data_IF_442122986819
#
_entry.id   IF_442122986819
#
_cell.length_a   1.000
_cell.length_b   1.000
_cell.length_c   1.000
_cell.angle_alpha   90.00
_cell.angle_beta   90.00
_cell.angle_gamma   90.00
#
_symmetry.space_group_name_H-M   'P 1'
#
loop_
_entity.id
_entity.type
_entity.pdbx_description
1 polymer ?
#
# COMPACT_ATOMS: atom_id res chain seq x y z
N UNK A 1 -11.18 -11.27 27.10
CA UNK A 1 -10.86 -12.53 25.61
C UNK A 1 -12.41 -12.78 25.10
N UNK A 2 -12.88 -11.40 24.34
CA UNK A 2 -14.61 -12.10 23.46
C UNK A 2 -13.83 -12.86 22.70
N UNK A 3 -14.84 -14.02 21.89
CA UNK A 3 -14.66 -14.67 21.05
C UNK A 3 -15.15 -13.34 19.69
N UNK A 4 -14.13 -13.10 18.87
CA UNK A 4 -14.08 -12.75 17.91
C UNK A 4 -14.58 -14.02 17.13
N UNK A 5 -15.69 -14.08 16.57
CA UNK A 5 -16.49 -15.11 15.60
C UNK A 5 -16.59 -14.52 14.16
N UNK A 6 -15.43 -14.60 14.08
CA UNK A 6 -15.30 -15.25 12.42
C UNK A 6 -16.40 -15.58 11.45
N UNK A 7 -17.16 -15.24 10.63
CA UNK A 7 -17.78 -15.80 9.35
C UNK A 7 -17.82 -16.32 8.70
N UNK A 8 -17.79 -17.73 8.17
CA UNK A 8 -17.74 -18.76 7.40
C UNK A 8 -17.98 -19.05 6.43
N UNK A 9 -18.23 -19.49 5.16
CA UNK A 9 -18.73 -19.88 3.94
C UNK A 9 -18.19 -20.57 3.34
N UNK A 10 -18.52 -21.95 2.66
CA UNK A 10 -17.77 -22.55 1.55
C UNK A 10 -18.83 -23.55 0.56
N UNK A 11 -17.92 -23.08 -0.06
CA UNK A 11 -18.59 -24.51 -1.51
C UNK A 11 -17.80 -25.09 -1.81
N UNK A 12 -18.45 -26.15 -2.64
CA UNK A 12 -17.73 -27.50 -2.34
C UNK A 12 -17.97 -27.84 -4.79
N UNK A 13 -17.36 -27.62 -5.83
CA UNK A 13 -18.18 -27.50 -7.07
C UNK A 13 -17.08 -28.68 -7.78
N UNK A 14 -17.71 -29.75 -8.61
CA UNK A 14 -16.84 -30.41 -9.69
C UNK A 14 -16.22 -30.01 -10.76
N UNK A 15 -15.55 -29.96 -11.12
CA UNK A 15 -14.92 -29.13 -12.69
C UNK A 15 -14.60 -30.69 -13.60
N UNK A 16 -14.97 -30.46 -14.88
CA UNK A 16 -13.66 -31.34 -15.73
C UNK A 16 -12.35 -31.28 -15.23
N UNK A 17 -12.13 -31.79 -14.39
CA UNK A 17 -10.21 -32.23 -14.59
C UNK A 17 -9.90 -31.83 -13.40
N UNK A 18 -10.66 -31.38 -12.50
CA UNK A 18 -10.46 -31.20 -10.85
C UNK A 18 -11.86 -30.48 -9.88
N UNK A 19 -11.50 -30.87 -8.57
CA UNK A 19 -12.27 -30.23 -7.66
C UNK A 19 -11.94 -29.20 -6.73
N UNK A 20 -12.96 -28.93 -6.94
CA UNK A 20 -12.39 -27.62 -5.66
C UNK A 20 -13.67 -27.32 -4.26
N UNK A 21 -12.56 -26.38 -3.47
CA UNK A 21 -13.38 -26.36 -2.57
C UNK A 21 -13.21 -24.83 -1.65
N UNK A 22 -13.82 -23.70 -2.30
CA UNK A 22 -13.77 -22.32 -1.86
C UNK A 22 -13.90 -22.28 -0.11
N UNK A 23 -13.84 -21.59 0.55
CA UNK A 23 -13.76 -20.87 1.92
C UNK A 23 -13.62 -19.56 1.92
N UNK A 24 -15.07 -18.82 2.17
CA UNK A 24 -14.78 -17.41 2.15
C UNK A 24 -14.88 -16.89 3.81
N UNK A 25 -14.12 -16.63 4.27
CA UNK A 25 -14.09 -15.65 5.76
C UNK A 25 -14.09 -14.32 5.86
N UNK A 26 -14.31 -14.03 7.11
CA UNK A 26 -14.84 -12.41 7.31
C UNK A 26 -14.99 -12.14 8.44
N UNK A 27 -13.87 -11.44 8.64
CA UNK A 27 -13.34 -10.52 10.13
C UNK A 27 -13.51 -9.34 10.02
N UNK A 28 -13.83 -8.89 11.32
CA UNK A 28 -13.57 -7.27 11.56
C UNK A 28 -12.43 -6.84 11.88
N UNK A 29 -11.48 -6.17 11.09
CA UNK A 29 -10.21 -5.33 11.75
C UNK A 29 -10.09 -4.80 12.85
N UNK A 30 -11.57 -4.39 13.70
CA UNK A 30 -11.78 -3.94 15.00
C UNK A 30 -12.12 -4.54 16.07
N UNK A 31 -11.71 -6.30 15.55
CA UNK A 31 -11.98 -7.06 16.60
C UNK A 31 -13.07 -7.08 17.46
N UNK A 32 -14.22 -6.71 16.94
CA UNK A 32 -15.70 -6.68 16.90
C UNK A 32 -16.16 -8.56 16.41
N UNK A 33 -17.78 -7.75 16.75
CA UNK A 33 -18.61 -8.92 15.83
C UNK A 33 -18.83 -8.57 14.12
N UNK A 34 -18.81 -9.50 13.80
CA UNK A 34 -18.91 -9.38 12.04
C UNK A 34 -20.64 -8.80 12.23
N UNK A 35 -20.39 -7.05 11.08
CA UNK A 35 -22.07 -6.92 11.45
C UNK A 35 -22.71 -7.50 10.11
N UNK A 36 -24.25 -7.58 9.60
CA UNK A 36 -25.00 -8.42 9.07
C UNK A 36 -24.65 -8.23 7.71
N UNK A 37 -23.68 -7.07 7.61
CA UNK A 37 -23.84 -5.76 6.57
C UNK A 37 -22.67 -6.93 5.75
N UNK A 38 -21.23 -7.15 6.87
CA UNK A 38 -20.21 -7.65 6.47
C UNK A 38 -20.38 -9.00 5.95
N UNK A 39 -21.42 -9.59 6.55
CA UNK A 39 -21.88 -11.25 6.85
C UNK A 39 -22.65 -11.19 5.07
N UNK A 40 -23.59 -9.84 4.64
CA UNK A 40 -23.88 -10.36 3.71
C UNK A 40 -23.11 -10.08 2.47
N UNK A 41 -21.98 -9.22 2.56
CA UNK A 41 -21.13 -9.16 1.28
C UNK A 41 -20.10 -10.33 1.25
N UNK A 42 -19.90 -10.72 2.28
CA UNK A 42 -19.04 -12.12 2.24
C UNK A 42 -20.03 -13.22 1.85
N UNK A 43 -21.31 -13.39 1.74
CA UNK A 43 -21.98 -14.39 1.01
C UNK A 43 -22.37 -13.99 -0.66
N UNK A 44 -22.24 -12.64 -1.05
CA UNK A 44 -22.15 -12.57 -2.21
C UNK A 44 -20.82 -12.93 -2.92
N UNK A 45 -19.78 -12.32 -2.25
CA UNK A 45 -18.22 -12.86 -3.07
C UNK A 45 -18.68 -14.66 -2.88
N UNK A 46 -18.98 -15.15 -2.06
CA UNK A 46 -19.30 -16.84 -2.50
C UNK A 46 -19.66 -17.32 -3.52
N UNK A 47 -21.05 -16.23 -3.60
CA UNK A 47 -21.62 -16.76 -5.10
C UNK A 47 -21.39 -16.01 -6.03
N UNK A 48 -20.44 -14.89 -6.30
CA UNK A 48 -20.02 -14.62 -7.40
C UNK A 48 -18.65 -15.57 -7.61
N UNK A 49 -17.58 -16.13 -6.78
CA UNK A 49 -16.96 -17.08 -6.75
C UNK A 49 -17.42 -18.38 -7.50
N UNK A 50 -18.88 -18.91 -6.47
CA UNK A 50 -19.09 -20.07 -7.03
C UNK A 50 -20.09 -20.08 -8.58
N UNK A 51 -20.48 -18.74 -9.23
CA UNK A 51 -20.75 -18.59 -10.22
C UNK A 51 -19.14 -18.63 -11.66
N UNK A 52 -18.53 -18.08 -11.05
CA UNK A 52 -17.06 -17.91 -11.80
C UNK A 52 -16.32 -19.15 -12.08
N UNK A 53 -16.48 -19.98 -11.41
CA UNK A 53 -15.87 -21.43 -11.45
C UNK A 53 -17.16 -22.30 -11.99
N UNK A 54 -18.75 -22.05 -12.16
CA UNK A 54 -19.70 -23.02 -12.51
C UNK A 54 -19.44 -22.39 -14.32
N UNK A 55 -18.83 -21.44 -14.48
CA UNK A 55 -18.63 -20.97 -16.04
C UNK A 55 -16.90 -21.35 -16.45
N UNK A 56 -16.34 -21.74 -15.40
CA UNK A 56 -15.18 -21.84 -16.19
C UNK A 56 -14.64 -22.93 -17.01
N UNK A 57 -14.16 -22.55 -18.09
CA UNK A 57 -13.76 -23.56 -19.79
C UNK A 57 -12.50 -23.77 -19.16
N UNK A 58 -12.02 -25.46 -19.22
CA UNK A 58 -11.08 -25.36 -18.90
C UNK A 58 -9.49 -24.98 -20.29
N UNK A 59 -8.65 -24.80 -19.74
CA UNK A 59 -7.81 -23.95 -20.38
C UNK A 59 -6.20 -24.90 -20.29
N UNK A 60 -5.24 -25.18 -21.24
CA UNK A 60 -4.02 -25.90 -21.04
C UNK A 60 -3.46 -25.21 -20.32
N UNK A 61 -2.55 -25.42 -19.15
CA UNK A 61 -1.64 -23.95 -18.52
C UNK A 61 -0.51 -23.66 -19.57
N UNK A 62 -0.20 -22.37 -19.38
CA UNK A 62 0.73 -21.67 -20.18
C UNK A 62 1.64 -21.09 -19.41
N UNK A 63 2.95 -20.92 -20.23
CA UNK A 63 4.16 -20.74 -19.42
C UNK A 63 5.02 -19.83 -20.32
N UNK A 64 5.21 -18.76 -20.12
CA UNK A 64 6.38 -17.88 -20.83
C UNK A 64 7.46 -17.61 -20.03
N UNK A 65 8.54 -17.99 -20.08
CA UNK A 65 10.05 -18.33 -20.30
C UNK A 65 10.68 -17.50 -20.79
N UNK A 66 10.17 -16.45 -21.37
CA UNK A 66 11.48 -15.32 -22.02
C UNK A 66 12.18 -14.50 -20.99
N UNK A 67 13.32 -14.06 -20.77
CA UNK A 67 14.30 -13.64 -20.59
C UNK A 67 13.60 -11.82 -19.99
N UNK A 68 12.49 -11.60 -20.34
CA UNK A 68 12.02 -10.48 -20.13
C UNK A 68 11.19 -10.73 -18.63
N UNK A 69 10.63 -12.22 -18.64
CA UNK A 69 9.83 -12.50 -17.71
C UNK A 69 11.20 -12.40 -15.99
N UNK A 70 12.14 -12.95 -16.51
CA UNK A 70 13.33 -13.20 -15.51
C UNK A 70 13.85 -11.95 -15.14
N UNK A 71 13.70 -10.37 -15.77
CA UNK A 71 13.90 -9.26 -15.45
C UNK A 71 13.26 -8.92 -14.65
N UNK A 72 11.57 -9.10 -15.13
CA UNK A 72 10.29 -8.25 -13.83
C UNK A 72 10.58 -9.17 -12.75
N UNK A 73 10.73 -10.85 -12.67
CA UNK A 73 10.75 -10.78 -11.60
C UNK A 73 12.15 -10.86 -10.35
N UNK A 74 13.42 -10.34 -11.52
CA UNK A 74 14.58 -9.95 -10.50
C UNK A 74 13.63 -8.34 -9.78
N UNK A 75 13.38 -7.62 -10.75
CA UNK A 75 12.77 -6.27 -10.26
C UNK A 75 11.67 -6.45 -8.97
N UNK A 76 11.18 -7.72 -9.40
CA UNK A 76 9.94 -7.74 -8.11
C UNK A 76 10.97 -8.53 -6.65
N UNK A 77 11.74 -8.83 -6.92
CA UNK A 77 12.37 -9.80 -5.76
C UNK A 77 13.35 -8.62 -4.97
N UNK A 78 13.59 -7.66 -5.82
CA UNK A 78 14.58 -6.44 -5.43
C UNK A 78 13.36 -5.56 -4.56
N UNK A 79 12.58 -5.33 -5.09
CA UNK A 79 11.33 -4.32 -4.21
C UNK A 79 10.86 -5.14 -3.40
N UNK A 80 10.46 -6.40 -3.20
CA UNK A 80 10.25 -7.22 -1.63
C UNK A 80 11.58 -7.37 -0.70
N UNK A 81 12.62 -7.52 -0.99
CA UNK A 81 13.76 -7.41 -0.26
C UNK A 81 13.65 -5.58 0.00
N UNK A 82 13.21 -4.61 -0.21
CA UNK A 82 13.38 -3.31 0.15
C UNK A 82 11.89 -3.29 0.80
N UNK A 83 10.69 -3.52 0.81
CA UNK A 83 9.70 -3.27 1.60
C UNK A 83 9.80 -4.51 3.07
N UNK A 84 10.80 -5.19 2.93
CA UNK A 84 10.95 -6.34 3.97
C UNK A 84 11.97 -5.06 4.97
N UNK A 85 12.72 -4.39 4.67
CA UNK A 85 13.83 -3.19 5.46
C UNK A 85 12.47 -2.47 5.35
N UNK A 86 12.02 -2.29 4.95
CA UNK A 86 10.88 -0.97 5.42
C UNK A 86 9.62 -1.08 6.47
N UNK A 87 9.37 -2.17 6.42
CA UNK A 87 8.34 -2.51 7.17
C UNK A 87 8.63 -1.86 8.69
N UNK A 88 9.55 -1.94 9.45
CA UNK A 88 9.17 -1.53 10.73
C UNK A 88 9.87 0.18 10.94
N UNK A 89 9.92 0.29 9.96
CA UNK A 89 10.71 1.64 9.79
C UNK A 89 9.36 3.15 8.86
N UNK A 90 8.97 2.25 7.95
CA UNK A 90 8.34 3.35 6.98
C UNK A 90 7.28 2.61 6.56
N UNK A 91 6.21 2.61 6.91
CA UNK A 91 5.02 1.86 6.08
C UNK A 91 4.36 2.53 4.67
N UNK A 92 4.49 3.98 4.40
CA UNK A 92 4.54 4.37 3.38
C UNK A 92 5.39 3.98 2.22
N UNK A 93 6.38 3.45 2.51
CA UNK A 93 6.89 3.13 1.78
C UNK A 93 7.57 1.29 1.68
N UNK A 94 6.97 0.72 2.50
CA UNK A 94 6.64 -0.59 2.50
C UNK A 94 5.19 -1.10 1.33
N UNK A 95 4.55 -0.21 1.78
CA UNK A 95 3.01 0.31 0.90
C UNK A 95 3.59 0.09 -0.82
N UNK A 96 4.69 1.24 -1.13
CA UNK A 96 4.64 1.23 -2.33
C UNK A 96 5.54 0.84 -2.80
N UNK A 97 6.54 -0.16 -2.07
CA UNK A 97 7.26 -1.30 -2.59
C UNK A 97 6.45 -2.42 -3.14
N UNK A 98 5.69 -3.18 -1.98
CA UNK A 98 4.49 -3.81 -2.16
C UNK A 98 3.44 -3.44 -3.38
N UNK A 99 3.41 -2.54 -3.96
CA UNK A 99 2.47 -2.08 -4.96
C UNK A 99 3.40 -2.10 -6.32
N UNK A 100 4.18 -1.41 -6.30
CA UNK A 100 5.18 -1.86 -7.38
C UNK A 100 5.50 -2.90 -7.64
N UNK A 101 5.58 -4.25 -6.30
CA UNK A 101 6.22 -5.35 -6.98
C UNK A 101 4.73 -6.47 -7.26
N UNK A 102 3.44 -5.78 -6.98
CA UNK A 102 2.11 -6.27 -7.19
C UNK A 102 1.57 -5.97 -8.60
N UNK A 103 2.38 -4.66 -9.22
CA UNK A 103 2.10 -4.58 -10.38
C UNK A 103 2.87 -4.95 -11.52
N UNK A 104 4.09 -5.35 -10.67
CA UNK A 104 5.17 -6.61 -11.75
C UNK A 104 4.83 -8.41 -11.61
N UNK A 105 4.34 -8.21 -10.72
CA UNK A 105 3.71 -9.79 -10.54
C UNK A 105 2.02 -10.21 -11.26
N UNK A 106 1.20 -8.58 -11.43
CA UNK A 106 0.50 -8.69 -12.58
C UNK A 106 0.98 -8.91 -14.13
N UNK A 107 1.75 -8.33 -14.37
CA UNK A 107 1.89 -9.17 -15.76
C UNK A 107 2.80 -10.40 -15.35
N UNK A 108 3.88 -10.67 -14.80
CA UNK A 108 4.20 -12.20 -14.80
C UNK A 108 2.83 -13.01 -14.34
N UNK A 109 1.53 -12.68 -13.65
CA UNK A 109 0.68 -13.70 -13.77
C UNK A 109 -0.18 -13.82 -15.08
N UNK A 110 0.11 -12.80 -15.95
CA UNK A 110 -0.82 -13.52 -17.61
C UNK A 110 0.42 -14.14 -18.13
N UNK A 111 1.94 -13.87 -17.97
CA UNK A 111 2.71 -15.10 -18.74
C UNK A 111 2.91 -16.20 -18.34
N UNK A 112 2.40 -16.29 -16.62
CA UNK A 112 2.49 -17.85 -15.86
C UNK A 112 1.61 -17.52 -14.88
N UNK A 113 0.36 -18.67 -15.11
CA UNK A 113 -0.64 -18.63 -13.64
C UNK A 113 0.07 -18.68 -12.76
N UNK A 114 1.10 -19.42 -12.23
CA UNK A 114 1.44 -20.10 -11.18
C UNK A 114 1.65 -18.81 -10.30
N UNK A 115 1.99 -17.28 -10.84
CA UNK A 115 2.24 -16.27 -10.01
C UNK A 115 1.06 -15.66 -9.65
N UNK A 116 -0.48 -16.23 -9.67
CA UNK A 116 -1.46 -15.61 -9.19
C UNK A 116 -1.37 -15.51 -7.44
N UNK A 117 -1.31 -16.43 -7.08
CA UNK A 117 -0.86 -16.44 -5.56
C UNK A 117 -0.40 -15.30 -5.01
N UNK A 118 0.96 -15.52 -5.30
CA UNK A 118 1.79 -14.24 -5.33
C UNK A 118 1.59 -12.56 -5.28
N UNK A 119 0.96 -12.75 -6.76
CA UNK A 119 0.27 -11.42 -7.28
C UNK A 119 -0.71 -10.85 -5.60
N UNK A 120 -1.69 -12.07 -5.54
CA UNK A 120 -2.68 -11.75 -4.73
C UNK A 120 -1.83 -11.14 -2.83
N UNK A 121 -0.86 -11.97 -2.66
CA UNK A 121 -0.62 -11.96 -1.30
C UNK A 121 0.41 -10.64 -1.27
N UNK A 122 1.41 -10.17 -2.33
CA UNK A 122 1.74 -8.69 -2.71
C UNK A 122 0.70 -7.65 -2.54
N UNK A 123 -0.41 -7.87 -3.05
CA UNK A 123 -1.66 -6.35 -2.92
C UNK A 123 -2.17 -6.99 -1.78
N UNK A 124 -2.23 -8.09 -0.83
CA UNK A 124 -2.48 -8.49 0.96
C UNK A 124 -1.69 -7.42 1.44
N UNK A 125 -0.24 -7.34 1.65
CA UNK A 125 1.07 -6.89 2.01
C UNK A 125 0.77 -5.26 1.88
N UNK A 126 0.55 -5.05 0.42
CA UNK A 126 0.50 -3.59 0.03
C UNK A 126 -0.83 -3.17 1.34
N UNK A 127 -1.92 -3.52 1.32
CA UNK A 127 -3.21 -3.10 1.72
C UNK A 127 -2.46 -3.19 3.50
N UNK A 128 -2.34 -4.31 3.89
CA UNK A 128 -1.71 -4.26 5.42
C UNK A 128 -0.68 -3.09 5.59
N UNK A 129 0.24 -3.02 5.32
CA UNK A 129 0.69 -1.92 5.19
C UNK A 129 0.23 -0.50 5.30
N UNK A 130 -0.64 -0.09 4.37
CA UNK A 130 -0.92 0.97 4.29
C UNK A 130 -2.60 1.06 5.44
N UNK A 131 -3.03 -0.05 5.75
CA UNK A 131 -3.50 -0.01 6.98
C UNK A 131 -2.54 -0.09 8.28
N UNK A 132 -1.56 0.14 8.53
CA UNK A 132 -0.98 0.02 9.52
C UNK A 132 -0.76 -1.31 10.32
N UNK A 133 -0.99 -2.35 10.14
CA UNK A 133 -1.08 -4.00 10.19
C UNK A 133 0.58 -4.37 10.14
N UNK A 134 1.45 -3.79 10.72
CA UNK A 134 2.71 -4.17 10.54
C UNK A 134 2.74 -5.84 11.53
N UNK A 135 2.49 -6.17 12.52
CA UNK A 135 3.04 -7.35 12.94
C UNK A 135 2.25 -8.54 11.86
N UNK A 136 0.90 -8.37 11.46
CA UNK A 136 0.65 -9.00 10.11
C UNK A 136 1.45 -8.94 8.93
N UNK A 137 1.81 -7.84 8.90
CA UNK A 137 2.89 -7.29 7.36
C UNK A 137 3.76 -8.19 7.64
N UNK A 138 4.83 -8.84 8.39
CA UNK A 138 6.37 -9.47 8.41
C UNK A 138 5.31 -11.06 8.21
N UNK A 139 4.42 -11.68 8.96
CA UNK A 139 4.15 -12.88 8.16
C UNK A 139 3.44 -13.03 6.73
N UNK A 140 2.51 -11.75 6.34
CA UNK A 140 2.46 -11.70 5.07
C UNK A 140 3.47 -12.02 3.73
N UNK A 141 4.50 -11.28 4.37
CA UNK A 141 5.99 -10.95 3.97
C UNK A 141 6.35 -12.03 3.12
N UNK A 142 6.61 -12.93 4.64
CA UNK A 142 7.53 -14.00 4.81
C UNK A 142 6.78 -15.41 3.80
N UNK A 143 5.07 -15.18 3.88
CA UNK A 143 4.08 -15.70 2.89
C UNK A 143 4.37 -16.02 1.67
N UNK A 144 5.10 -14.77 1.21
CA UNK A 144 4.96 -14.07 -0.45
C UNK A 144 5.65 -14.88 -0.95
N UNK A 145 6.90 -14.79 -0.09
CA UNK A 145 8.22 -15.19 -0.73
C UNK A 145 7.97 -16.82 -0.95
N UNK A 146 7.50 -17.64 -0.40
CA UNK A 146 6.91 -18.75 -0.44
C UNK A 146 6.38 -19.31 -2.19
N UNK A 147 5.69 -18.48 -2.40
CA UNK A 147 4.87 -18.76 -3.65
C UNK A 147 5.64 -18.13 -5.07
N UNK A 148 6.71 -17.18 -4.75
CA UNK A 148 7.59 -16.85 -5.47
C UNK A 148 8.62 -17.95 -6.37
N UNK A 149 9.15 -18.08 -7.34
CA UNK A 149 10.33 -18.99 -7.81
C UNK A 149 11.54 -18.36 -6.58
N UNK A 150 12.04 -19.46 -5.88
CA UNK A 150 13.58 -19.50 -5.52
C UNK A 150 14.83 -18.89 -6.34
N UNK A 151 15.17 -17.50 -5.47
CA UNK A 151 16.78 -17.49 -5.92
C UNK A 151 17.57 -18.62 -5.46
N UNK A 152 18.52 -19.16 -6.53
CA UNK A 152 19.35 -19.62 -6.32
C UNK A 152 20.87 -19.14 -6.04
N UNK A 153 21.02 -20.08 -4.33
CA UNK A 153 22.81 -19.35 -4.25
C UNK A 153 23.72 -20.43 -4.00
N UNK A 154 23.39 -21.40 -4.90
CA UNK A 154 24.01 -22.46 -5.03
C UNK A 154 23.65 -23.48 -6.14
N UNK A 155 24.11 -24.55 -6.73
CA UNK A 155 23.79 -25.38 -7.24
C UNK A 155 22.78 -25.66 -7.83
N UNK A 156 22.23 -25.46 -9.04
CA UNK A 156 20.42 -25.54 -9.97
C UNK A 156 20.23 -26.74 -9.66
N UNK A 157 18.70 -27.10 -9.02
CA UNK A 157 18.04 -28.18 -9.00
C UNK A 157 17.53 -28.38 -11.00
N UNK A 158 17.76 -27.62 -11.91
CA UNK A 158 17.61 -27.45 -13.20
C UNK A 158 19.09 -27.14 -14.37
N UNK A 159 18.90 -28.20 -15.93
CA UNK A 159 20.37 -28.36 -16.34
C UNK A 159 20.39 -26.54 -16.91
N UNK A 160 19.62 -25.82 -16.90
CA UNK A 160 19.68 -24.35 -17.40
C UNK A 160 19.39 -23.55 -15.97
N UNK A 161 20.30 -22.42 -16.18
CA UNK A 161 19.69 -20.95 -15.38
C UNK A 161 19.60 -19.77 -15.83
N UNK A 162 19.20 -18.44 -15.55
CA UNK A 162 19.01 -17.33 -16.17
C UNK A 162 19.76 -16.29 -14.73
N UNK A 163 20.88 -15.70 -15.47
CA UNK A 163 21.77 -14.77 -14.87
C UNK A 163 21.11 -13.54 -15.00
N UNK A 164 20.83 -12.73 -14.04
CA UNK A 164 19.99 -11.48 -13.69
C UNK A 164 21.38 -10.70 -13.28
N UNK A 165 22.29 -9.76 -13.95
CA UNK A 165 23.55 -8.70 -13.26
C UNK A 165 22.50 -7.36 -13.18
N UNK A 166 22.52 -6.62 -12.14
CA UNK A 166 21.94 -5.71 -11.89
C UNK A 166 23.55 -4.53 -11.73
N UNK A 167 23.39 -3.23 -12.46
CA UNK A 167 24.23 -2.13 -12.63
C UNK A 167 24.04 -1.01 -12.04
N UNK A 168 22.38 -0.93 -11.54
CA UNK A 168 22.59 0.23 -10.69
C UNK A 168 23.60 0.85 -9.88
N UNK A 169 23.72 1.97 -10.03
CA UNK A 169 25.04 2.25 -8.63
C UNK A 169 23.65 2.95 -7.80
N UNK A 170 24.70 2.91 -6.26
CA UNK A 170 24.34 3.04 -4.91
C UNK A 170 24.22 4.81 -5.17
N UNK A 171 24.23 5.70 -5.89
CA UNK A 171 24.23 6.95 -6.45
C UNK A 171 22.96 7.14 -7.10
N UNK A 172 22.43 6.15 -7.60
CA UNK A 172 21.42 6.23 -8.51
C UNK A 172 20.52 5.68 -7.56
N UNK A 173 20.39 4.32 -7.38
CA UNK A 173 19.59 4.13 -6.50
C UNK A 173 18.98 5.53 -4.81
N UNK A 174 20.28 5.84 -4.68
CA UNK A 174 19.67 6.72 -3.47
C UNK A 174 18.70 8.20 -4.00
N UNK A 175 18.29 8.38 -5.47
CA UNK A 175 18.15 9.32 -5.94
C UNK A 175 16.65 9.10 -6.42
N UNK A 176 16.45 8.10 -6.54
CA UNK A 176 15.18 7.11 -6.70
C UNK A 176 14.25 6.60 -5.75
N UNK A 177 15.04 5.54 -5.00
CA UNK A 177 14.55 4.49 -4.36
C UNK A 177 14.02 3.64 -4.90
N UNK A 178 14.09 3.25 -5.92
CA UNK A 178 13.72 2.50 -7.08
C UNK A 178 14.76 1.61 -7.45
N UNK A 179 14.21 0.05 -7.63
CA UNK A 179 15.29 -0.42 -8.78
C UNK A 179 15.26 -0.35 -10.01
N UNK A 180 16.54 -0.21 -11.02
CA UNK A 180 16.47 0.34 -12.54
C UNK A 180 16.09 -1.24 -13.13
N UNK A 181 14.91 -1.11 -13.74
CA UNK A 181 14.72 -2.07 -14.78
C UNK A 181 16.02 -2.05 -15.96
N UNK A 182 16.35 -0.60 -16.06
CA UNK A 182 16.92 -0.23 -17.72
C UNK A 182 18.85 -1.01 -17.36
N UNK A 183 18.94 -0.55 -16.03
CA UNK A 183 20.62 -1.16 -15.49
C UNK A 183 20.71 -2.22 -15.10
N UNK A 184 19.87 -3.53 -15.76
CA UNK A 184 20.45 -5.38 -15.80
C UNK A 184 20.51 -5.43 -17.21
N UNK A 185 21.44 -6.78 -16.80
CA UNK A 185 21.93 -7.42 -17.79
C UNK A 185 21.71 -8.69 -17.39
N UNK A 186 20.72 -9.79 -18.82
CA UNK A 186 20.29 -11.21 -18.47
C UNK A 186 20.90 -12.09 -19.80
N UNK A 187 21.13 -13.10 -18.76
CA UNK A 187 22.00 -14.66 -19.81
C UNK A 187 21.44 -15.26 -19.26
N UNK A 188 21.28 -16.39 -20.05
CA UNK A 188 20.88 -17.94 -19.98
C UNK A 188 22.02 -18.73 -20.18
N UNK A 189 22.47 -19.47 -19.29
CA UNK A 189 23.51 -20.79 -19.57
C UNK A 189 23.04 -21.45 -19.03
N UNK A 190 24.04 -22.75 -19.15
CA UNK A 190 23.84 -24.35 -18.92
C UNK A 190 24.48 -23.75 -17.06
N UNK A 191 23.97 -25.19 -16.38
CA UNK A 191 24.08 -24.87 -15.16
C UNK A 191 25.40 -25.06 -14.03
N UNK A 192 26.26 -25.92 -15.32
CA UNK A 192 27.20 -26.33 -14.87
C UNK A 192 28.76 -25.41 -15.72
N UNK A 193 28.13 -24.28 -16.53
CA UNK A 193 28.66 -23.71 -17.03
C UNK A 193 29.18 -22.00 -16.28
N UNK A 194 28.15 -22.00 -14.81
CA UNK A 194 28.09 -20.96 -14.33
C UNK A 194 29.18 -20.90 -13.05
N UNK A 195 30.08 -20.12 -13.61
CA UNK A 195 31.15 -19.65 -12.13
C UNK A 195 30.90 -19.55 -10.95
N UNK A 196 29.86 -18.74 -10.84
CA UNK A 196 29.29 -18.24 -9.02
C UNK A 196 27.74 -18.07 -9.13
N UNK A 197 27.06 -18.66 -8.29
CA UNK A 197 26.04 -18.17 -8.15
C UNK A 197 25.68 -17.36 -7.44
N UNK A 198 26.85 -16.39 -6.59
CA UNK A 198 26.69 -15.52 -5.26
C UNK A 198 27.58 -14.36 -6.13
N UNK A 199 26.99 -13.40 -6.05
CA UNK A 199 28.14 -11.66 -6.61
C UNK A 199 27.08 -10.81 -6.15
N UNK A 200 27.98 -9.40 -6.20
CA UNK A 200 27.05 -8.31 -5.58
C UNK A 200 25.94 -8.27 -6.68
N UNK A 201 25.15 -7.64 -7.02
CA UNK A 201 24.16 -7.18 -7.90
C UNK A 201 23.65 -8.33 -9.06
N UNK A 202 23.78 -9.95 -8.69
CA UNK A 202 23.31 -10.97 -9.20
C UNK A 202 22.25 -11.77 -8.69
N UNK A 203 21.37 -11.81 -8.86
CA UNK A 203 20.29 -13.03 -8.81
C UNK A 203 20.12 -14.48 -10.04
N UNK A 204 20.12 -15.13 -9.40
CA UNK A 204 19.98 -16.46 -10.48
C UNK A 204 19.19 -17.53 -10.07
N UNK A 205 18.47 -17.92 -11.13
CA UNK A 205 16.46 -18.31 -11.26
C UNK A 205 17.03 -19.69 -12.16
N UNK A 206 15.95 -20.54 -11.87
CA UNK A 206 15.88 -21.69 -12.05
C UNK A 206 15.19 -21.36 -13.68
N UNK A 207 15.85 -22.56 -14.83
CA UNK A 207 15.11 -22.61 -16.18
C UNK A 207 14.04 -23.74 -16.08
N UNK A 208 13.18 -24.05 -15.96
CA UNK A 208 11.48 -22.84 -15.77
C UNK A 208 11.74 -22.15 -14.19
N UNK A 209 10.87 -21.44 -14.50
CA UNK A 209 10.84 -20.47 -13.18
C UNK A 209 10.25 -21.44 -11.95
N UNK A 210 9.21 -22.06 -12.43
CA UNK A 210 8.99 -22.94 -11.74
C UNK A 210 9.13 -24.50 -11.72
N UNK A 211 9.89 -25.28 -11.65
CA UNK A 211 10.60 -26.40 -11.96
C UNK A 211 8.91 -27.15 -11.06
N UNK A 212 9.36 -28.02 -11.76
CA UNK A 212 7.52 -29.10 -11.22
C UNK A 212 7.80 -29.80 -9.97
N UNK A 213 6.41 -29.24 -8.99
CA UNK A 213 6.46 -29.79 -7.93
C UNK A 213 6.93 -29.25 -6.98
N UNK A 214 7.39 -27.81 -7.17
CA UNK A 214 7.89 -26.80 -6.03
C UNK A 214 6.52 -25.94 -5.64
N UNK A 215 5.35 -25.70 -6.48
CA UNK A 215 4.60 -24.99 -5.73
C UNK A 215 3.11 -25.51 -5.71
N UNK A 216 2.48 -25.72 -5.16
CA UNK A 216 0.96 -26.40 -4.53
C UNK A 216 -0.08 -25.17 -5.42
N UNK A 217 -1.02 -25.84 -6.02
CA UNK A 217 -2.04 -25.43 -6.59
C UNK A 217 -2.85 -25.15 -5.70
N UNK A 218 -3.25 -24.12 -5.30
CA UNK A 218 -4.08 -23.03 -4.24
C UNK A 218 -3.99 -22.02 -4.29
N UNK A 219 -4.71 -20.93 -4.08
CA UNK A 219 -4.67 -19.84 -4.10
C UNK A 219 -5.42 -19.29 -2.36
N UNK A 220 -4.63 -18.17 -1.39
CA UNK A 220 -5.32 -17.88 0.10
C UNK A 220 -4.58 -16.36 0.22
N UNK A 221 -5.39 -15.73 0.44
CA UNK A 221 -5.44 -14.33 0.42
C UNK A 221 -6.17 -13.65 0.97
N UNK A 222 -6.12 -12.89 1.12
CA UNK A 222 -7.07 -11.89 2.19
C UNK A 222 -7.15 -10.29 1.42
N UNK A 223 -8.50 -9.63 1.06
CA UNK A 223 -9.00 -8.20 0.95
C UNK A 223 -9.28 -7.39 2.03
N UNK A 224 -8.61 -6.10 2.30
CA UNK A 224 -9.32 -5.08 3.13
C UNK A 224 -10.46 -4.21 2.41
N UNK A 225 -11.42 -4.10 2.79
CA UNK A 225 -12.37 -3.45 2.77
C UNK A 225 -13.60 -2.64 3.87
N UNK A 226 -13.57 -1.39 3.61
CA UNK A 226 -14.68 -0.77 4.64
C UNK A 226 -14.71 -1.48 6.33
N UNK A 227 -12.87 -1.72 6.26
CA UNK A 227 -12.91 -2.06 7.72
C UNK A 227 -13.06 -3.49 8.47
N UNK A 228 -13.30 -4.07 7.22
CA UNK A 228 -13.21 -5.91 7.11
C UNK A 228 -12.19 -6.25 6.51
N UNK A 229 -11.96 -7.84 6.82
CA UNK A 229 -10.68 -8.48 6.00
C UNK A 229 -11.98 -9.27 5.72
N UNK A 230 -11.94 -9.55 4.35
CA UNK A 230 -12.51 -10.82 3.78
C UNK A 230 -10.84 -11.98 3.15
N UNK A 231 -10.80 -12.74 3.61
CA UNK A 231 -10.10 -14.11 3.44
C UNK A 231 -10.55 -14.79 2.69
N UNK A 232 -10.00 -15.25 1.84
CA UNK A 232 -10.44 -16.43 0.18
C UNK A 232 -9.81 -17.37 0.37
N UNK A 233 -10.12 -18.92 0.35
CA UNK A 233 -9.20 -20.20 0.34
C UNK A 233 -9.57 -20.96 -0.95
N UNK A 234 -8.94 -21.19 -2.11
CA UNK A 234 -9.60 -21.87 -3.20
C UNK A 234 -8.20 -22.95 -2.88
N UNK A 235 -9.07 -23.83 -2.42
CA UNK A 235 -8.10 -25.67 -2.67
C UNK A 235 -8.43 -26.39 -4.25
N UNK A 236 -7.35 -26.86 -5.04
CA UNK A 236 -7.65 -27.84 -5.94
C UNK A 236 -7.48 -28.87 -5.57
N UNK A 237 -8.18 -30.05 -6.15
CA UNK A 237 -7.24 -31.39 -6.31
C UNK A 237 -6.37 -31.94 -7.25
N UNK A 238 -6.40 -31.16 -8.24
CA UNK A 238 -5.36 -31.18 -9.14
C UNK A 238 -4.51 -30.02 -9.52
N UNK A 239 -3.86 -29.96 -10.14
CA UNK A 239 -3.01 -28.55 -10.70
C UNK A 239 -4.40 -27.65 -11.71
N UNK A 240 -4.68 -26.54 -11.14
CA UNK A 240 -5.71 -25.55 -11.65
C UNK A 240 -5.03 -24.51 -11.71
N UNK A 241 -3.92 -24.07 -11.84
CA UNK A 241 -3.47 -22.29 -12.10
C UNK A 241 -4.35 -21.54 -12.65
N UNK A 242 -4.88 -22.02 -13.94
CA UNK A 242 -5.29 -20.64 -15.21
C UNK A 242 -6.75 -20.81 -14.22
N UNK A 243 -7.50 -21.66 -13.73
CA UNK A 243 -8.45 -21.43 -12.96
C UNK A 243 -8.26 -20.62 -11.86
N UNK A 244 -6.88 -21.20 -10.78
CA UNK A 244 -7.13 -19.93 -9.89
C UNK A 244 -6.91 -18.56 -10.21
N UNK A 245 -6.36 -18.01 -11.11
CA UNK A 245 -6.05 -16.96 -11.48
C UNK A 245 -7.59 -15.82 -12.16
N UNK A 246 -8.80 -17.04 -12.86
CA UNK A 246 -9.77 -16.49 -12.95
C UNK A 246 -10.68 -16.54 -11.57
N UNK A 247 -10.61 -17.03 -10.77
CA UNK A 247 -11.25 -17.22 -9.39
C UNK A 247 -10.65 -15.85 -8.39
N UNK A 248 -9.37 -15.77 -8.57
CA UNK A 248 -8.69 -14.54 -7.74
C UNK A 248 -9.26 -13.04 -8.62
N UNK A 249 -9.23 -13.38 -9.84
CA UNK A 249 -9.52 -12.07 -10.75
C UNK A 249 -11.19 -12.06 -10.50
N UNK A 250 -12.25 -12.49 -10.10
CA UNK A 250 -13.67 -12.52 -10.10
C UNK A 250 -13.47 -11.95 -8.41
N UNK A 251 -12.83 -12.56 -7.50
CA UNK A 251 -13.17 -11.78 -6.12
C UNK A 251 -12.34 -10.35 -6.01
N UNK A 252 -11.20 -9.76 -7.10
CA UNK A 252 -10.66 -8.62 -7.03
C UNK A 252 -11.97 -7.86 -7.72
N UNK A 253 -12.35 -8.23 -8.66
CA UNK A 253 -13.19 -7.24 -9.48
C UNK A 253 -14.33 -6.71 -8.61
N UNK A 254 -14.92 -7.80 -7.75
CA UNK A 254 -15.91 -8.00 -6.58
C UNK A 254 -15.52 -7.10 -5.43
N UNK A 255 -14.02 -7.29 -5.03
CA UNK A 255 -13.66 -5.87 -4.01
C UNK A 255 -13.28 -4.65 -4.91
N UNK A 256 -13.31 -4.13 -5.62
CA UNK A 256 -12.51 -3.45 -6.50
C UNK A 256 -12.59 -1.53 -5.63
N UNK A 257 -14.10 -1.87 -5.26
CA UNK A 257 -14.72 -0.52 -4.56
C UNK A 257 -13.91 -0.02 -3.69
N UNK A 258 -12.93 -0.25 -3.36
CA UNK A 258 -12.41 0.04 -2.47
C UNK A 258 -10.63 0.12 -2.43
N UNK A 259 -10.26 -0.79 -3.32
CA UNK A 259 -8.58 -0.44 -3.56
C UNK A 259 -7.84 0.69 -3.40
N UNK A 260 -7.02 0.74 -2.96
CA UNK A 260 -5.78 2.03 -3.00
C UNK A 260 -6.47 2.83 -2.09
N UNK A 261 -7.32 3.10 -1.29
CA UNK A 261 -7.56 3.99 -0.32
C UNK A 261 -7.51 3.79 0.81
N UNK A 262 -6.05 3.87 1.88
CA UNK A 262 -5.72 3.34 3.07
C UNK A 262 -5.28 3.93 4.05
N UNK A 263 -5.74 4.22 5.15
CA UNK A 263 -5.36 5.08 5.98
C UNK A 263 -3.84 5.81 5.76
N UNK A 264 -3.04 5.32 5.44
CA UNK A 264 -1.94 5.68 5.27
C UNK A 264 -1.85 6.70 4.27
N UNK A 265 -2.54 6.53 2.92
CA UNK A 265 -3.45 7.88 1.93
C UNK A 265 -3.94 8.98 2.45
N UNK A 266 -4.71 8.76 3.26
CA UNK A 266 -5.37 9.82 4.21
C UNK A 266 -4.68 10.71 4.74
N UNK A 267 -3.76 10.02 6.10
CA UNK A 267 -3.14 10.45 6.94
C UNK A 267 -2.18 11.45 5.96
N UNK A 268 -0.92 10.56 4.73
CA UNK A 268 -0.39 11.72 3.85
C UNK A 268 -0.81 13.03 3.06
N UNK A 269 -2.61 12.65 2.70
CA UNK A 269 -3.08 13.30 2.50
C UNK A 269 -3.75 15.10 3.13
N UNK A 270 -3.58 14.22 4.11
CA UNK A 270 -3.95 15.56 5.31
C UNK A 270 -3.00 16.39 5.64
N UNK A 271 -1.82 15.40 5.31
CA UNK A 271 -0.68 16.56 6.38
C UNK A 271 -0.24 17.29 4.93
N UNK A 272 -0.59 16.67 3.76
CA UNK A 272 -0.20 17.54 2.61
C UNK A 272 -1.20 18.87 2.65
N UNK A 273 -2.41 18.55 2.68
CA UNK A 273 -3.52 19.71 3.00
C UNK A 273 -3.20 20.57 3.78
N UNK A 274 -2.50 19.73 4.85
CA UNK A 274 -3.07 21.03 6.65
C UNK A 274 -1.39 22.09 5.99
N UNK A 275 -0.53 21.92 5.13
CA UNK A 275 0.86 21.74 4.51
C UNK A 275 0.55 23.19 4.05
N UNK A 276 -0.19 22.97 2.92
CA UNK A 276 -0.62 23.96 1.70
C UNK A 276 -1.42 24.72 2.71
N UNK A 277 -2.30 24.12 3.08
CA UNK A 277 -3.44 25.72 4.37
C UNK A 277 -2.18 26.36 4.62
N UNK A 278 -1.18 26.27 5.38
CA UNK A 278 -0.30 27.10 5.94
C UNK A 278 0.13 27.95 5.39
N UNK A 279 0.85 27.27 3.63
CA UNK A 279 1.01 28.32 2.91
C UNK A 279 0.24 29.45 2.17
N UNK A 280 -1.15 29.13 2.00
CA UNK A 280 -1.91 30.15 1.70
C UNK A 280 -2.28 31.71 2.62
N UNK A 281 -1.44 31.12 3.58
CA UNK A 281 -1.21 32.36 4.49
C UNK A 281 0.31 33.67 3.86
N UNK A 282 0.89 32.63 3.15
CA UNK A 282 2.10 33.36 2.97
C UNK A 282 2.13 34.65 2.12
N UNK A 283 3.05 35.71 1.71
CA UNK A 283 2.66 36.63 1.10
C UNK A 283 2.69 36.45 -0.71
N UNK A 284 3.86 35.53 -0.83
CA UNK A 284 4.25 34.71 -1.75
C UNK A 284 2.52 33.97 -2.72
N UNK A 285 1.79 33.16 -1.91
CA UNK A 285 0.33 33.34 -2.51
C UNK A 285 -0.26 34.05 -2.68
N UNK A 286 -0.40 34.97 -2.18
CA UNK A 286 -1.16 36.90 -2.64
C UNK A 286 -0.50 37.29 -3.93
N UNK A 287 0.60 37.03 -4.15
CA UNK A 287 1.66 37.86 -5.20
C UNK A 287 1.69 36.83 -6.41
N UNK A 288 2.35 35.67 -6.22
CA UNK A 288 2.45 35.04 -7.16
C UNK A 288 1.20 33.94 -7.64
N UNK A 289 0.52 34.22 -9.20
CA UNK A 289 -0.65 33.89 -9.51
C UNK A 289 -0.18 32.00 -10.28
N UNK A 290 0.94 31.97 -10.69
CA UNK A 290 1.36 30.72 -10.94
C UNK A 290 1.43 29.37 -9.75
N UNK A 291 2.33 30.32 -8.71
CA UNK A 291 2.41 29.74 -7.11
C UNK A 291 1.03 29.24 -7.10
N UNK A 292 0.19 30.29 -6.48
CA UNK A 292 -0.73 29.93 -6.11
C UNK A 292 -2.25 28.93 -6.89
N UNK A 293 -1.85 28.64 -8.24
CA UNK A 293 -2.62 27.49 -9.17
C UNK A 293 -2.10 26.45 -8.72
N UNK A 294 -0.61 26.74 -8.61
CA UNK A 294 0.10 24.83 -8.07
C UNK A 294 -0.25 24.40 -7.10
N UNK A 295 -0.76 25.49 -6.00
CA UNK A 295 -1.29 25.08 -4.76
C UNK A 295 -2.21 24.62 -4.55
N UNK A 296 -3.24 25.78 -5.12
CA UNK A 296 -4.66 25.22 -5.39
C UNK A 296 -4.80 23.74 -6.34
N UNK A 297 -4.29 23.58 -6.98
CA UNK A 297 -4.53 22.08 -8.27
C UNK A 297 -3.90 21.19 -6.90
N UNK A 298 -3.33 21.21 -6.56
CA UNK A 298 -2.50 20.04 -5.42
C UNK A 298 -3.53 20.42 -4.01
N UNK A 299 -4.04 21.28 -3.72
CA UNK A 299 -4.38 21.32 -2.58
C UNK A 299 -6.23 20.38 -2.89
N UNK A 300 -7.06 20.83 -4.01
CA UNK A 300 -7.69 19.77 -4.77
C UNK A 300 -7.40 18.59 -4.81
N UNK A 301 -6.55 18.33 -5.52
CA UNK A 301 -5.86 16.65 -5.32
C UNK A 301 -5.77 15.85 -3.81
N UNK A 302 -5.21 16.85 -2.80
CA UNK A 302 -5.48 16.20 -1.71
C UNK A 302 -6.58 15.57 -1.08
N UNK A 303 -7.52 16.85 -1.20
CA UNK A 303 -9.27 17.31 -0.81
C UNK A 303 -9.84 15.95 -1.41
N UNK A 304 -9.22 15.66 -2.66
CA UNK A 304 -10.19 14.32 -3.82
C UNK A 304 -10.08 13.17 -2.91
N UNK A 305 -8.88 13.33 -2.56
CA UNK A 305 -8.43 11.52 -1.92
C UNK A 305 -9.08 11.59 -0.73
N UNK A 306 -8.86 12.35 0.16
CA UNK A 306 -9.86 13.03 1.75
C UNK A 306 -11.84 12.30 1.45
N UNK A 307 -11.71 12.82 -0.23
CA UNK A 307 -13.58 12.65 0.15
C UNK A 307 -13.62 11.26 -0.61
N UNK A 308 -12.58 10.40 -0.67
CA UNK A 308 -13.23 9.11 -0.69
C UNK A 308 -13.45 8.27 0.61
N UNK A 309 -12.81 8.84 1.87
CA UNK A 309 -13.09 8.73 3.06
C UNK A 309 -14.39 8.90 3.75
N UNK A 310 -14.56 10.21 3.40
CA UNK A 310 -15.63 11.15 4.13
C UNK A 310 -16.33 12.46 3.12
N UNK A 311 -17.61 11.94 2.92
CA UNK A 311 -18.25 13.29 1.67
C UNK A 311 -18.44 14.68 2.44
N UNK A 312 -17.51 14.86 3.65
CA UNK A 312 -17.51 16.40 4.27
C UNK A 312 -16.51 16.94 3.40
N UNK A 313 -15.39 16.45 2.45
CA UNK A 313 -14.55 16.34 1.66
C UNK A 313 -14.95 17.36 0.48
N UNK A 314 -16.01 17.39 0.24
CA UNK A 314 -16.82 17.37 -1.37
C UNK A 314 -16.61 18.30 -1.23
N UNK A 315 -17.48 19.36 -0.85
CA UNK A 315 -17.56 20.90 -0.75
C UNK A 315 -16.09 21.59 -0.59
N UNK A 316 -15.13 21.37 0.23
CA UNK A 316 -14.02 21.93 0.42
C UNK A 316 -13.02 21.42 -1.06
N UNK A 317 -13.04 20.47 -1.85
CA UNK A 317 -12.81 19.91 -2.36
C UNK A 317 -13.19 21.19 -3.88
N UNK A 318 -14.35 21.26 -4.09
CA UNK A 318 -14.92 21.85 -5.03
C UNK A 318 -14.61 23.63 -5.27
N UNK A 319 -14.28 23.67 -3.87
CA UNK A 319 -13.58 25.33 -3.63
C UNK A 319 -12.80 25.26 -4.38
N UNK A 320 -11.42 24.25 -3.72
CA UNK A 320 -10.01 24.27 -4.18
C UNK A 320 -9.86 24.43 -5.87
N UNK A 321 -11.01 23.82 -6.21
CA UNK A 321 -11.31 23.64 -7.82
C UNK A 321 -11.47 24.99 -8.24
N UNK A 322 -12.48 25.25 -7.75
CA UNK A 322 -13.08 26.94 -8.38
C UNK A 322 -12.26 28.15 -7.81
N UNK A 323 -11.44 27.66 -6.90
CA UNK A 323 -10.33 28.68 -6.88
C UNK A 323 -9.24 28.69 -7.94
N UNK A 324 -8.96 27.91 -8.00
CA UNK A 324 -7.94 27.15 -9.15
C UNK A 324 -8.59 27.96 -10.33
N UNK A 325 -9.30 27.46 -10.96
CA UNK A 325 -9.89 28.18 -12.26
C UNK A 325 -10.47 29.91 -12.11
N UNK A 326 -11.33 29.95 -10.94
CA UNK A 326 -11.12 31.70 -10.74
C UNK A 326 -9.71 32.33 -10.59
N UNK A 327 -8.27 31.75 -10.60
CA UNK A 327 -7.26 32.25 -10.81
C UNK A 327 -6.86 33.24 -11.79
N UNK A 328 -7.43 32.47 -12.70
CA UNK A 328 -7.32 32.58 -14.47
C UNK A 328 -8.22 34.12 -14.50
N UNK A 329 -9.34 34.53 -14.01
CA UNK A 329 -10.36 35.62 -14.01
C UNK A 329 -10.07 36.34 -13.14
N UNK A 330 -9.72 36.14 -11.99
CA UNK A 330 -10.26 36.91 -10.83
C UNK A 330 -8.88 37.63 -10.22
N UNK A 331 -8.93 38.75 -9.80
CA UNK A 331 -8.10 39.50 -8.54
C UNK A 331 -7.84 39.00 -7.74
N UNK A 332 -6.88 38.21 -7.57
CA UNK A 332 -6.15 37.83 -5.81
C UNK A 332 -7.01 37.46 -5.07
N UNK A 333 -8.25 38.40 -4.16
CA UNK A 333 -8.87 37.90 -2.78
C UNK A 333 -9.65 37.51 -2.73
N UNK A 334 -10.23 37.46 -3.71
CA UNK A 334 -11.88 36.06 -3.71
C UNK A 334 -10.91 34.40 -3.56
N UNK A 335 -9.91 34.35 -4.76
CA UNK A 335 -9.33 32.82 -4.23
C UNK A 335 -8.69 32.42 -3.05
N UNK A 336 -7.80 33.95 -2.23
CA UNK A 336 -7.36 34.12 -1.16
C UNK A 336 -8.28 33.19 -0.11
N UNK A 337 -9.55 33.98 -0.13
CA UNK A 337 -10.00 33.83 1.11
C UNK A 337 -11.11 32.81 0.47
N UNK A 338 -11.10 32.10 -0.27
CA UNK A 338 -12.08 31.21 -0.34
C UNK A 338 -10.99 30.00 0.24
N UNK A 339 -9.55 29.95 -0.38
CA UNK A 339 -8.64 28.80 -0.20
C UNK A 339 -8.44 28.76 1.53
N UNK A 340 -8.24 30.18 2.42
CA UNK A 340 -8.01 30.53 4.08
C UNK A 340 -9.58 29.46 4.61
N UNK A 341 -10.95 30.03 3.73
CA UNK A 341 -11.87 29.22 4.18
C UNK A 341 -11.75 27.39 4.00
N UNK A 342 -11.42 26.75 3.40
CA UNK A 342 -10.71 25.53 3.28
C UNK A 342 -10.38 24.89 4.24
N UNK A 343 -9.40 25.19 5.05
CA UNK A 343 -8.58 24.71 6.21
C UNK A 343 -8.73 24.86 7.42
N UNK A 344 -10.72 25.40 7.47
CA UNK A 344 -11.68 24.92 8.85
C UNK A 344 -12.33 23.68 8.54
N UNK A 345 -11.95 23.28 7.29
CA UNK A 345 -13.00 21.79 7.10
C UNK A 345 -11.78 20.53 7.57
N UNK A 346 -10.38 21.05 7.75
CA UNK A 346 -9.58 19.92 8.03
C UNK A 346 -9.24 19.46 9.63
N UNK A 347 -9.28 18.25 9.62
CA UNK A 347 -9.33 18.40 10.94
C UNK A 347 -7.96 18.46 11.60
N UNK A 348 -8.44 18.72 13.22
CA UNK A 348 -7.18 19.73 13.99
C UNK A 348 -5.58 18.64 13.72
N UNK A 349 -4.73 19.10 13.65
CA UNK A 349 -3.25 18.71 14.17
C UNK A 349 -3.44 19.06 15.83
N UNK A 350 -2.80 18.09 16.46
CA UNK A 350 -2.93 17.44 17.64
C UNK A 350 -1.56 19.67 18.35
N UNK A 351 -1.01 19.65 17.20
CA UNK A 351 -0.20 20.42 18.06
C UNK A 351 -0.39 21.92 17.34
N UNK A 352 -1.93 22.08 16.91
CA UNK A 352 -2.83 23.17 16.99
C UNK A 352 -3.30 23.51 18.02
N UNK A 353 -3.25 22.48 19.32
CA UNK A 353 -3.96 22.90 20.65
C UNK A 353 -2.60 22.87 21.75
N UNK A 354 -1.76 22.72 20.94
CA UNK A 354 -0.80 23.06 22.03
C UNK A 354 -0.10 24.55 22.08
N UNK A 355 -0.30 25.19 23.17
CA UNK A 355 -0.26 26.70 23.42
C UNK A 355 1.22 27.37 22.83
N UNK A 356 0.95 27.85 22.02
CA UNK A 356 2.78 29.07 21.43
C UNK A 356 2.81 29.34 22.54
N UNK A 357 4.51 28.88 22.54
CA UNK A 357 5.76 29.67 23.46
C UNK A 357 5.89 28.92 25.03
N UNK A 358 5.42 26.83 24.68
CA UNK A 358 5.73 26.10 25.69
C UNK A 358 7.06 26.40 25.86
N UNK A 359 7.64 25.97 26.97
CA UNK A 359 9.35 25.72 27.24
C UNK A 359 9.03 24.73 27.84
N UNK A 360 10.50 23.57 27.40
CA UNK A 360 10.54 22.45 28.11
C UNK A 360 10.84 22.29 29.44
N UNK A 361 11.20 23.99 30.21
CA UNK A 361 11.82 23.84 31.85
C UNK A 361 10.80 24.05 32.84
N UNK A 362 9.20 24.17 32.07
CA UNK A 362 8.22 24.52 33.01
C UNK A 362 7.37 23.70 33.41
N UNK A 363 7.14 22.18 32.88
CA UNK A 363 5.32 22.00 33.04
C UNK A 363 5.32 20.21 33.23
N UNK A 364 6.16 19.56 34.11
CA UNK A 364 5.72 17.81 34.12
C UNK A 364 3.99 17.85 34.48
N UNK A 365 3.48 18.59 35.30
CA UNK A 365 2.11 18.49 35.74
C UNK A 365 1.24 19.13 34.55
N UNK A 366 1.58 19.86 33.94
CA UNK A 366 0.77 19.93 32.83
C UNK A 366 1.15 19.28 31.16
N UNK A 367 1.97 18.53 31.44
CA UNK A 367 2.76 17.40 30.24
C UNK A 367 1.37 16.57 30.12
N UNK A 368 1.79 15.93 31.75
CA UNK A 368 0.24 15.02 32.35
C UNK A 368 -0.75 15.46 32.12
N UNK A 369 -0.91 16.30 32.60
CA UNK A 369 -2.45 16.99 31.98
C UNK A 369 -3.14 16.65 30.78
N UNK A 370 -2.05 17.52 29.80
CA UNK A 370 -2.02 17.17 28.37
C UNK A 370 -2.07 15.85 28.01
N UNK A 371 -1.40 15.20 28.27
CA UNK A 371 -1.39 13.34 27.96
C UNK A 371 -2.49 13.23 28.50
N UNK A 372 -3.10 13.31 29.42
CA UNK A 372 -4.31 12.39 30.37
C UNK A 372 -5.48 12.98 29.34
N UNK A 373 -5.79 14.47 29.03
CA UNK A 373 -6.37 14.96 27.84
C UNK A 373 -6.55 14.64 26.56
N UNK A 374 -5.32 13.85 26.03
CA UNK A 374 -5.25 13.74 24.78
C UNK A 374 -5.69 12.05 24.57
N UNK A 375 -5.39 11.60 25.83
CA UNK A 375 -6.23 10.02 25.84
C UNK A 375 -7.44 9.91 26.34
N UNK A 376 -8.09 10.68 26.84
CA UNK A 376 -9.23 11.04 26.96
C UNK A 376 -10.46 11.25 25.47
N UNK A 377 -9.39 11.54 24.64
CA UNK A 377 -9.75 11.90 23.11
C UNK A 377 -10.65 10.29 22.62
N UNK A 378 -11.76 10.52 22.06
CA UNK A 378 -12.41 9.41 21.36
C UNK A 378 -11.34 9.37 20.09
N UNK A 379 -10.78 7.80 19.95
CA UNK A 379 -10.04 7.41 19.03
C UNK A 379 -9.13 6.77 19.40
N UNK A 380 -8.70 5.88 18.62
CA UNK A 380 -8.23 4.48 18.33
C UNK A 380 -6.54 4.33 18.99
N UNK A 381 -6.02 5.70 18.23
CA UNK A 381 -4.52 5.39 17.99
C UNK A 381 -4.19 7.20 17.55
N UNK A 382 -2.57 7.47 17.92
CA UNK A 382 -1.97 8.30 17.68
C UNK A 382 -1.29 8.45 15.96
N UNK A 383 -1.42 9.04 15.25
CA UNK A 383 -0.81 9.05 13.66
C UNK A 383 -0.10 10.13 13.85
N UNK A 384 1.54 9.71 13.80
CA UNK A 384 2.43 10.79 13.52
C UNK A 384 2.80 10.77 11.77
N UNK A 385 2.69 12.17 11.04
CA UNK A 385 3.23 12.53 9.88
C UNK A 385 4.89 12.72 9.83
N UNK A 386 5.89 11.93 9.52
CA UNK A 386 7.13 12.38 9.08
C UNK A 386 7.12 13.19 8.00
N UNK A 387 7.68 14.33 7.96
CA UNK A 387 8.37 15.23 6.39
C UNK A 387 9.81 14.76 6.52
N UNK A 388 10.18 14.16 5.67
CA UNK A 388 11.49 13.81 5.16
C UNK A 388 12.15 14.59 3.87
N UNK A 389 10.85 16.15 3.58
CA UNK A 389 11.22 16.65 2.62
C UNK A 389 12.69 17.84 3.24
N UNK A 390 13.94 17.42 2.35
CA UNK A 390 14.96 18.40 2.87
C UNK A 390 14.73 19.70 2.35
N UNK A 391 15.52 20.66 3.35
CA UNK A 391 15.25 22.37 2.61
C UNK A 391 15.89 22.56 1.23
N UNK A 392 16.31 21.75 0.90
CA UNK A 392 17.18 21.86 -0.60
C UNK A 392 15.93 21.31 -1.36
N UNK A 393 15.43 20.52 -1.45
CA UNK A 393 13.81 20.15 -2.27
C UNK A 393 13.06 20.91 -2.14
N UNK A 394 12.70 21.50 -1.19
CA UNK A 394 11.47 22.49 -0.65
C UNK A 394 11.46 23.77 -1.31
N UNK A 395 12.92 24.16 -1.13
CA UNK A 395 13.43 25.39 -2.25
C UNK A 395 13.25 25.38 -3.29
N UNK A 396 13.25 24.31 -4.18
CA UNK A 396 13.09 24.00 -5.77
C UNK A 396 11.32 24.73 -5.81
N UNK A 397 10.72 24.12 -5.04
CA UNK A 397 9.48 23.88 -5.70
C UNK A 397 8.42 25.12 -4.73
N UNK A 398 9.21 25.07 -3.47
CA UNK A 398 8.00 25.70 -2.12
C UNK A 398 6.70 24.99 -2.12
N UNK A 399 6.83 23.82 -2.28
CA UNK A 399 5.37 23.50 -2.03
C UNK A 399 5.83 21.97 -1.75
N UNK A 400 4.89 21.29 -0.60
CA UNK A 400 5.35 20.21 -0.17
C UNK A 400 5.00 18.78 -0.96
N UNK A 401 6.16 18.05 -0.76
CA UNK A 401 6.03 16.50 -1.07
C UNK A 401 5.37 15.52 -1.05
N UNK A 402 4.89 15.00 -1.27
CA UNK A 402 3.72 14.03 -0.55
C UNK A 402 4.33 12.30 -0.69
N UNK A 403 5.35 12.56 -1.52
CA UNK A 403 6.32 11.36 -1.77
C UNK A 403 7.15 11.08 -0.49
N UNK A 404 7.57 12.08 0.51
CA UNK A 404 8.20 12.42 1.36
C UNK A 404 7.23 12.98 2.87
N UNK A 405 6.43 12.28 2.43
CA UNK A 405 5.29 12.62 4.21
C UNK A 405 5.31 10.92 4.68
N UNK A 406 5.57 10.64 5.55
CA UNK A 406 5.40 9.56 5.77
C UNK A 406 4.65 8.89 7.49
N UNK A 407 3.66 8.87 7.35
CA UNK A 407 2.78 8.63 8.31
C UNK A 407 2.97 7.01 9.44
N UNK A 408 2.80 6.97 10.61
CA UNK A 408 3.41 6.09 11.46
C UNK A 408 2.28 6.17 12.54
N UNK A 409 2.10 4.97 12.96
CA UNK A 409 1.13 4.87 14.65
C UNK A 409 2.28 5.13 15.57
N UNK A 410 2.41 5.57 16.23
CA UNK A 410 2.93 6.57 17.17
C UNK A 410 2.26 5.51 18.03
N UNK A 411 1.24 4.95 18.31
CA UNK A 411 0.90 4.11 19.71
C UNK A 411 -0.80 4.64 19.76
N UNK A 412 -1.40 3.55 21.11
CA UNK A 412 -2.65 3.45 21.05
C UNK A 412 -3.09 4.98 22.42
N UNK A 413 -1.98 4.59 22.84
CA UNK A 413 -2.03 5.73 24.09
C UNK A 413 -0.49 6.96 23.83
N UNK A 414 -0.90 8.10 24.13
CA UNK A 414 -0.24 9.58 23.87
C UNK A 414 0.59 9.16 25.22
N UNK A 415 1.77 9.58 25.28
CA UNK A 415 2.71 9.53 26.48
C UNK A 415 3.99 10.88 26.26
N UNK A 416 4.79 11.39 27.07
CA UNK A 416 5.54 12.66 27.18
C UNK A 416 6.47 12.42 25.91
N UNK A 417 6.50 11.65 25.56
CA UNK A 417 7.88 11.45 24.13
C UNK A 417 6.79 12.50 22.90
N UNK A 418 5.37 12.32 23.00
CA UNK A 418 4.74 12.91 21.59
C UNK A 418 4.98 14.59 21.71
N UNK A 419 5.48 14.84 22.72
CA UNK A 419 5.70 16.08 22.61
C UNK A 419 7.11 17.10 21.85
N UNK A 420 8.44 15.67 21.68
CA UNK A 420 9.30 15.78 21.28
C UNK A 420 8.88 15.84 19.64
N UNK A 421 7.74 15.62 19.46
CA UNK A 421 7.31 15.35 17.70
C UNK A 421 6.75 16.82 17.97
N UNK A 422 6.78 17.79 18.46
CA UNK A 422 6.18 18.76 18.58
C UNK A 422 6.39 19.92 17.03
N UNK A 423 7.24 19.48 16.06
CA UNK A 423 7.44 20.00 14.67
C UNK A 423 7.37 18.85 13.59
N UNK A 424 6.46 17.87 14.08
CA UNK A 424 5.89 16.91 13.06
C UNK A 424 3.96 17.28 12.79
N UNK A 425 3.52 16.29 12.30
CA UNK A 425 1.99 16.50 12.34
C UNK A 425 1.16 15.66 12.79
N UNK A 426 0.28 15.79 13.62
CA UNK A 426 0.01 14.77 14.56
C UNK A 426 -1.30 14.31 14.61
N UNK A 427 -2.46 13.43 14.44
CA UNK A 427 -3.35 13.12 13.82
C UNK A 427 -4.10 12.63 14.72
N UNK A 428 -5.70 12.21 15.68
CA UNK A 428 -6.26 11.03 15.86
C UNK A 428 -6.74 10.13 14.70
N UNK A 429 -6.32 8.92 15.04
CA UNK A 429 -6.41 7.57 13.78
C UNK A 429 -7.78 6.69 14.62
N UNK A 430 -8.39 7.85 12.93
CA UNK A 430 -10.10 7.31 13.31
C UNK A 430 -10.56 6.68 12.08
N UNK A 431 -9.75 6.57 10.96
CA UNK A 431 -10.05 6.33 9.53
C UNK A 431 -9.93 5.01 9.32
#
# INVERSE_FOLDING_TARGET
MTDSHSSYFTFTTDLPGTKIEVTVMVDSLFHDSTSPRQNAFARELAATLSAAASEYTPTEPWRNESLDAYVVLANTHQLLDLARNSVDAAPSQARRYFAEAADNLEVLKEWNPRFTNAYYQARKCEQAAGNFLMDDLEEFHECLETWLPARLLSDSPTERVVVVDDHQTQESFAATLTPDHEAVSVNMLDADELDSYTAVGRTVYPVPMYPDGTIMSRLATSVYVDGMRLTYIVDTEDEAFPLLKKLGEAAEEFCAVTCGYTPVEYYTELACAKQLDNLAYSPRFAEDGVYRRNLLEMYAYSLSVLNKFDAMFEVPRDLARSAADLNEEMRSDAAVELTRTIGHWLPRDIADVIPRGWTDASNDEFAMELEDGLNMLPGRRFIVVLDHQSPEEYEQTRLPNREKLYPMVYGEVADVDIFDLRHNQIFLGDV
#
